data_IF_886379349479
#
_entry.id   IF_886379349479
#
_cell.length_a   1.000
_cell.length_b   1.000
_cell.length_c   1.000
_cell.angle_alpha   90.00
_cell.angle_beta   90.00
_cell.angle_gamma   90.00
#
_symmetry.space_group_name_H-M   'P 1'
#
loop_
_entity.id
_entity.type
_entity.pdbx_description
1 polymer ?
#
# COMPACT_ATOMS: atom_id res chain seq x y z
N UNK A 1 -21.81 -11.54 15.78
CA UNK A 1 -21.09 -10.84 16.71
C UNK A 1 -20.38 -10.62 15.16
N UNK A 2 -19.58 -11.71 14.34
CA UNK A 2 -18.98 -11.86 12.83
C UNK A 2 -19.93 -10.90 12.35
N UNK A 3 -21.03 -10.88 11.80
CA UNK A 3 -21.60 -10.03 10.88
C UNK A 3 -21.63 -9.08 11.13
N UNK A 4 -21.85 -7.99 12.30
CA UNK A 4 -21.75 -6.21 12.29
C UNK A 4 -20.14 -6.19 12.19
N UNK A 5 -19.04 -6.87 12.29
CA UNK A 5 -17.50 -6.64 12.00
C UNK A 5 -17.57 -6.57 10.41
N UNK A 6 -17.76 -7.55 9.56
CA UNK A 6 -17.81 -7.50 8.34
C UNK A 6 -18.68 -6.63 7.55
N UNK A 7 -20.02 -6.05 8.25
CA UNK A 7 -20.10 -4.82 7.39
C UNK A 7 -19.36 -3.75 8.15
N UNK A 8 -18.36 -3.37 9.26
CA UNK A 8 -17.46 -2.48 8.87
C UNK A 8 -16.60 -2.28 8.62
N UNK A 9 -16.15 -4.01 8.48
CA UNK A 9 -14.97 -3.40 7.42
C UNK A 9 -15.18 -3.24 6.04
N UNK A 10 -16.65 -3.73 5.39
CA UNK A 10 -16.84 -3.11 4.10
C UNK A 10 -16.92 -1.66 4.33
N UNK A 11 -17.88 -1.13 5.09
CA UNK A 11 -18.19 0.56 4.91
C UNK A 11 -16.82 0.99 4.97
N UNK A 12 -16.07 0.11 5.96
CA UNK A 12 -14.58 1.07 6.11
C UNK A 12 -13.59 0.59 4.40
N UNK A 13 -13.70 -0.36 3.74
CA UNK A 13 -13.23 -0.20 2.05
C UNK A 13 -13.96 0.55 1.86
N UNK A 14 -15.46 0.65 1.50
CA UNK A 14 -16.06 1.35 0.41
C UNK A 14 -15.56 3.29 0.76
N UNK A 15 -15.54 3.63 2.03
CA UNK A 15 -14.62 4.53 2.62
C UNK A 15 -13.42 4.70 2.39
N UNK A 16 -12.72 4.46 1.92
CA UNK A 16 -11.13 4.28 1.67
C UNK A 16 -11.22 4.69 0.00
N UNK A 17 -12.29 3.60 -0.65
CA UNK A 17 -12.51 3.55 -2.34
C UNK A 17 -12.75 4.87 -2.44
N UNK A 18 -13.73 5.69 -2.08
CA UNK A 18 -14.51 6.47 -1.91
C UNK A 18 -13.05 7.98 -1.83
N UNK A 19 -12.54 8.09 -0.90
CA UNK A 19 -11.46 8.76 -0.70
C UNK A 19 -10.38 9.01 -2.28
N UNK A 20 -10.14 7.43 -2.42
CA UNK A 20 -9.58 7.84 -3.40
C UNK A 20 -10.01 7.82 -4.60
N UNK A 21 -11.17 7.50 -5.33
CA UNK A 21 -11.92 8.25 -6.22
C UNK A 21 -12.15 9.57 -6.49
N UNK A 22 -12.71 10.39 -5.02
CA UNK A 22 -12.60 11.84 -5.32
C UNK A 22 -11.11 12.89 -5.42
N UNK A 23 -9.87 12.07 -4.59
CA UNK A 23 -8.82 12.60 -4.87
C UNK A 23 -8.50 12.28 -6.23
N UNK A 24 -8.85 11.23 -6.88
CA UNK A 24 -8.44 10.84 -8.52
C UNK A 24 -9.20 12.11 -9.12
N UNK A 25 -10.35 12.38 -8.78
CA UNK A 25 -11.58 13.30 -9.70
C UNK A 25 -11.08 15.20 -9.25
N UNK A 26 -10.62 15.31 -8.23
CA UNK A 26 -9.98 16.59 -7.85
C UNK A 26 -8.27 16.84 -8.11
N UNK A 27 -7.89 15.19 -8.67
CA UNK A 27 -6.61 15.93 -9.32
C UNK A 27 -6.82 15.29 -10.49
N UNK A 28 -7.58 15.34 -11.37
CA UNK A 28 -7.71 14.61 -13.15
C UNK A 28 -6.63 15.54 -13.74
N UNK A 29 -6.31 16.42 -13.40
CA UNK A 29 -4.70 16.58 -14.54
C UNK A 29 -3.80 15.12 -15.09
N UNK A 30 -4.08 15.57 -16.05
CA UNK A 30 -2.99 14.20 -17.14
C UNK A 30 -1.56 14.65 -16.86
N UNK A 31 -1.04 13.69 -16.68
CA UNK A 31 0.46 14.05 -16.16
C UNK A 31 1.03 12.84 -16.70
N UNK A 32 2.43 12.75 -17.18
CA UNK A 32 3.36 11.99 -17.37
C UNK A 32 4.31 11.46 -16.63
N UNK A 33 4.82 10.65 -16.39
CA UNK A 33 5.85 10.36 -15.79
C UNK A 33 7.10 9.88 -16.08
N UNK A 34 8.32 10.57 -16.25
CA UNK A 34 9.56 9.98 -16.48
C UNK A 34 10.27 9.17 -16.10
N UNK A 35 10.40 8.10 -15.90
CA UNK A 35 10.96 6.80 -15.00
C UNK A 35 12.33 6.78 -15.45
N UNK A 36 12.91 7.42 -16.73
CA UNK A 36 14.50 7.58 -17.23
C UNK A 36 14.74 6.87 -18.05
N UNK A 37 14.47 5.57 -17.91
CA UNK A 37 14.36 4.83 -18.59
C UNK A 37 13.23 4.50 -19.59
N UNK A 38 12.32 4.79 -19.38
CA UNK A 38 11.03 4.57 -19.99
C UNK A 38 9.88 5.64 -19.87
N UNK A 39 9.08 6.67 -20.11
CA UNK A 39 7.53 7.79 -20.06
C UNK A 39 6.98 6.49 -19.91
N UNK A 40 6.15 7.09 -19.07
CA UNK A 40 4.49 6.41 -18.89
C UNK A 40 3.31 6.97 -19.74
N UNK A 41 2.59 6.17 -19.75
CA UNK A 41 1.35 6.79 -20.26
C UNK A 41 0.86 8.10 -19.42
N UNK A 42 0.09 9.05 -20.65
CA UNK A 42 -0.95 9.91 -19.67
C UNK A 42 -1.81 9.57 -18.78
N UNK A 43 -1.97 9.68 -17.31
CA UNK A 43 -2.42 9.66 -16.01
C UNK A 43 -2.52 10.68 -15.18
N UNK A 44 -4.09 10.25 -14.89
CA UNK A 44 -4.51 11.91 -13.50
C UNK A 44 -3.65 12.06 -12.70
N UNK A 45 -2.87 12.76 -12.20
CA UNK A 45 -2.15 13.17 -11.15
C UNK A 45 -2.77 12.20 -10.12
N UNK A 46 -3.65 12.17 -9.43
CA UNK A 46 -4.26 11.74 -8.24
C UNK A 46 -3.88 10.54 -8.49
N UNK A 47 -3.90 9.62 -9.38
CA UNK A 47 -4.10 8.34 -9.79
C UNK A 47 -2.45 7.81 -9.51
N UNK A 48 -1.64 8.73 -10.21
CA UNK A 48 -0.28 8.23 -9.81
C UNK A 48 0.53 8.26 -8.16
N UNK A 49 0.29 9.18 -7.75
CA UNK A 49 0.00 9.68 -6.16
C UNK A 49 -0.50 8.72 -5.29
N UNK A 50 -1.46 8.13 -5.84
CA UNK A 50 -2.03 6.52 -5.17
C UNK A 50 -1.81 5.30 -5.47
N UNK A 51 -1.24 4.81 -6.65
CA UNK A 51 -0.09 3.86 -7.20
C UNK A 51 1.19 3.99 -6.51
N UNK A 52 1.62 5.70 -6.31
CA UNK A 52 2.90 5.73 -5.14
C UNK A 52 2.55 5.40 -3.88
N UNK A 53 1.67 5.79 -3.74
CA UNK A 53 1.27 5.84 -2.35
C UNK A 53 1.14 3.86 -1.76
N UNK A 54 0.47 3.19 -2.59
CA UNK A 54 0.08 2.01 -2.74
C UNK A 54 1.52 1.03 -2.60
N UNK A 55 2.41 1.26 -3.66
CA UNK A 55 3.58 0.95 -4.13
C UNK A 55 4.47 0.77 -2.39
N UNK A 56 4.77 2.35 -2.24
CA UNK A 56 5.63 2.51 -1.10
C UNK A 56 5.32 2.07 0.49
N UNK A 57 3.86 1.79 0.53
CA UNK A 57 3.32 1.31 1.41
C UNK A 57 3.58 -0.18 1.42
N UNK A 58 3.21 -1.08 0.31
CA UNK A 58 3.71 -2.20 0.06
C UNK A 58 5.10 -2.54 0.37
N UNK A 59 5.90 -1.75 -0.02
CA UNK A 59 7.44 -1.97 -0.01
C UNK A 59 7.65 -1.94 1.47
N UNK A 60 7.41 -0.80 2.41
CA UNK A 60 7.43 -0.66 3.81
C UNK A 60 6.81 -1.84 4.51
N UNK A 61 5.87 -2.38 4.42
CA UNK A 61 5.46 -3.22 4.57
C UNK A 61 6.28 -4.88 4.48
N UNK A 62 6.78 -5.35 3.05
CA UNK A 62 7.83 -6.15 3.01
C UNK A 62 9.17 -5.89 3.59
N UNK A 63 9.61 -4.86 3.76
CA UNK A 63 10.64 -4.84 4.52
C UNK A 63 10.78 -4.84 6.31
N UNK A 64 9.36 -4.30 6.72
CA UNK A 64 8.97 -4.75 8.09
C UNK A 64 8.99 -6.60 8.15
N UNK A 65 8.64 -6.89 7.06
CA UNK A 65 8.01 -8.33 7.17
C UNK A 65 9.42 -9.23 7.06
N UNK A 66 10.83 -8.70 6.12
CA UNK A 66 11.80 -9.08 6.14
C UNK A 66 12.56 -9.04 7.58
N UNK A 67 12.54 -8.05 8.00
CA UNK A 67 13.05 -7.82 9.48
C UNK A 67 12.67 -8.61 10.95
N UNK A 68 10.92 -8.72 10.99
CA UNK A 68 10.40 -9.61 11.43
C UNK A 68 10.84 -10.73 11.64
N UNK A 69 11.27 -11.18 10.49
CA UNK A 69 11.57 -13.04 10.29
C UNK A 69 12.84 -13.17 10.07
N UNK A 70 13.60 -11.71 10.13
CA UNK A 70 15.18 -12.28 10.53
C UNK A 70 15.26 -12.80 11.85
N UNK A 71 14.67 -11.73 12.92
CA UNK A 71 15.05 -11.42 14.17
C UNK A 71 14.41 -12.63 14.82
N UNK A 72 12.92 -13.34 14.61
CA UNK A 72 12.38 -14.47 15.12
C UNK A 72 13.37 -15.75 14.51
N UNK A 73 14.08 -15.14 13.08
CA UNK A 73 15.28 -16.75 13.15
C UNK A 73 16.33 -16.68 13.78
N UNK A 74 16.48 -15.62 14.41
CA UNK A 74 17.79 -15.25 15.26
C UNK A 74 17.83 -15.67 16.69
N UNK A 75 16.33 -15.52 16.66
CA UNK A 75 15.76 -15.67 18.24
C UNK A 75 15.58 -17.06 18.17
N UNK A 76 14.75 -18.20 17.28
CA UNK A 76 14.85 -19.41 17.24
C UNK A 76 16.12 -20.15 17.56
N UNK A 77 17.31 -19.57 17.06
CA UNK A 77 18.53 -20.12 17.08
C UNK A 77 19.38 -19.90 18.20
N UNK A 78 19.09 -18.60 19.07
CA UNK A 78 19.59 -18.95 20.30
C UNK A 78 19.16 -19.80 21.31
N UNK A 79 17.44 -19.86 21.20
CA UNK A 79 16.84 -20.78 21.91
C UNK A 79 16.98 -22.15 22.24
N UNK A 80 18.19 -22.55 21.03
CA UNK A 80 18.32 -23.70 20.91
C UNK A 80 19.75 -24.29 21.32
N UNK A 81 20.64 -23.35 21.99
CA UNK A 81 21.80 -23.17 22.55
C UNK A 81 21.95 -23.54 23.69
N UNK A 82 20.81 -23.22 24.47
CA UNK A 82 20.39 -23.49 25.80
C UNK A 82 20.13 -24.79 25.84
#
# INVERSE_FOLDING_TARGET
MGAVWTLIKFFLLLAIAAVGAFFALENSQQLTVDFVIFQSTALSLGLWLMIFLAVGCLLGLLASSVLITYYRRKLARAAKRD
#
